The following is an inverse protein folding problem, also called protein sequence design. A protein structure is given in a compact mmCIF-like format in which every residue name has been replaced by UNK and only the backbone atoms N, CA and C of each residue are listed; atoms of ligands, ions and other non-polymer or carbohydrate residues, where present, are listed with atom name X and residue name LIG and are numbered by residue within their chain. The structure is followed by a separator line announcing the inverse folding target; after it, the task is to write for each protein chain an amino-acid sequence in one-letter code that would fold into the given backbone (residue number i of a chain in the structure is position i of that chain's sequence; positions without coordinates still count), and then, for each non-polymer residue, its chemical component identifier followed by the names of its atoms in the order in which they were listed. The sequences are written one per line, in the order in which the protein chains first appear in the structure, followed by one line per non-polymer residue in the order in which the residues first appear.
data_IF_609300190256
#
_entry.id   IF_609300190256
#
_cell.length_a   1.000
_cell.length_b   1.000
_cell.length_c   1.000
_cell.angle_alpha   90.00
_cell.angle_beta   90.00
_cell.angle_gamma   90.00
#
_symmetry.space_group_name_H-M   'P 1'
#
loop_
_entity.id
_entity.type
_entity.pdbx_description
1 polymer ?
#
# COMPACT_ATOMS: atom_id res chain seq x y z
N UNK A 1 -27.16 -34.01 -64.98
CA UNK A 1 -27.95 -33.17 -64.57
C UNK A 1 -27.50 -33.33 -62.78
N UNK A 2 -27.33 -32.06 -62.52
CA UNK A 2 -27.32 -31.92 -61.49
C UNK A 2 -27.69 -32.64 -59.88
N UNK A 3 -27.10 -32.99 -58.74
CA UNK A 3 -27.26 -32.46 -57.78
C UNK A 3 -25.75 -32.49 -56.48
N UNK A 4 -25.08 -31.08 -56.07
CA UNK A 4 -24.48 -30.72 -55.14
C UNK A 4 -25.43 -31.12 -53.74
N UNK A 5 -24.34 -31.78 -52.70
CA UNK A 5 -25.15 -31.38 -51.44
C UNK A 5 -23.86 -31.40 -50.22
N UNK A 6 -23.58 -30.60 -49.98
CA UNK A 6 -23.30 -30.13 -48.85
C UNK A 6 -23.20 -30.96 -47.38
N UNK A 7 -22.29 -31.71 -47.12
CA UNK A 7 -22.38 -32.09 -45.51
C UNK A 7 -21.48 -30.88 -44.96
N UNK A 8 -21.30 -29.59 -44.45
CA UNK A 8 -20.96 -29.54 -43.28
C UNK A 8 -19.86 -29.77 -42.70
N UNK A 9 -18.41 -28.78 -42.49
CA UNK A 9 -17.57 -28.64 -41.87
C UNK A 9 -17.72 -28.12 -40.57
N UNK A 10 -18.15 -29.28 -39.32
CA UNK A 10 -17.52 -28.92 -38.11
C UNK A 10 -16.61 -28.74 -37.08
N UNK A 11 -16.52 -27.01 -37.65
CA UNK A 11 -15.94 -26.38 -37.02
C UNK A 11 -15.98 -26.97 -35.43
N UNK A 12 -15.14 -27.32 -34.28
CA UNK A 12 -14.86 -27.44 -33.27
C UNK A 12 -13.53 -26.95 -32.91
N UNK A 13 -13.60 -25.15 -32.81
CA UNK A 13 -12.31 -24.77 -32.22
C UNK A 13 -12.57 -24.43 -30.86
N UNK A 14 -12.12 -25.54 -29.64
CA UNK A 14 -12.42 -25.37 -28.78
C UNK A 14 -11.98 -23.89 -27.68
N UNK A 15 -12.81 -23.14 -27.47
CA UNK A 15 -13.19 -21.95 -26.91
C UNK A 15 -11.92 -21.80 -25.37
N UNK A 16 -11.30 -21.51 -24.74
CA UNK A 16 -10.56 -20.84 -23.62
C UNK A 16 -10.51 -22.31 -22.97
N UNK A 17 -9.24 -22.33 -22.43
CA UNK A 17 -8.62 -21.83 -21.23
C UNK A 17 -8.30 -20.88 -20.99
N UNK A 18 -9.65 -20.42 -20.69
CA UNK A 18 -9.25 -19.11 -20.00
C UNK A 18 -8.34 -18.72 -18.49
N UNK A 19 -7.37 -18.76 -18.77
CA UNK A 19 -6.52 -19.11 -17.29
C UNK A 19 -7.10 -17.59 -16.64
N UNK A 20 -7.93 -17.91 -15.70
CA UNK A 20 -8.40 -17.27 -14.61
C UNK A 20 -7.14 -17.37 -14.01
N UNK A 21 -6.41 -16.17 -14.24
CA UNK A 21 -5.54 -14.77 -13.68
C UNK A 21 -7.12 -14.64 -12.28
N UNK A 22 -6.74 -15.12 -11.56
CA UNK A 22 -7.46 -14.56 -10.17
C UNK A 22 -6.02 -14.64 -9.65
N UNK A 23 -5.18 -13.51 -10.14
CA UNK A 23 -4.24 -12.65 -9.32
C UNK A 23 -4.77 -11.87 -8.68
N UNK A 24 -4.95 -12.10 -7.54
CA UNK A 24 -5.11 -10.89 -6.02
C UNK A 24 -4.02 -10.64 -6.19
N UNK A 25 -3.21 -9.66 -7.57
CA UNK A 25 -2.44 -8.61 -6.93
C UNK A 25 -2.87 -7.70 -6.49
N UNK A 26 -2.72 -7.74 -5.24
CA UNK A 26 -2.88 -6.43 -4.27
C UNK A 26 -2.70 -5.28 -4.57
N UNK A 27 -3.18 -4.46 -5.27
CA UNK A 27 -2.84 -2.88 -5.79
C UNK A 27 -1.77 -2.37 -4.98
N UNK A 28 -0.98 -2.13 -5.30
CA UNK A 28 -0.07 -1.09 -3.88
C UNK A 28 -1.15 -0.48 -3.88
N UNK A 29 -0.86 0.40 -2.73
CA UNK A 29 -1.93 1.28 -2.67
C UNK A 29 -1.59 2.28 -1.48
N UNK A 30 -1.49 3.45 -1.61
CA UNK A 30 -0.89 4.87 -0.70
C UNK A 30 -2.39 5.44 -0.60
N UNK A 31 -2.66 5.30 -0.03
CA UNK A 31 -3.83 6.01 0.79
C UNK A 31 -3.52 7.43 1.89
N UNK A 32 -4.26 8.36 0.98
CA UNK A 32 -3.27 10.06 1.69
C UNK A 32 -4.57 10.25 2.48
N UNK A 33 -4.19 11.22 3.59
CA UNK A 33 -4.96 11.68 4.51
C UNK A 33 -6.46 10.87 5.00
N UNK A 34 -5.73 9.98 5.56
CA UNK A 34 -7.25 8.74 5.67
C UNK A 34 -7.80 9.17 7.16
N UNK A 35 -9.04 8.57 6.70
CA UNK A 35 -10.13 8.63 8.69
C UNK A 35 -9.54 7.55 9.39
N UNK A 36 -10.42 7.61 10.70
CA UNK A 36 -9.88 6.32 11.23
C UNK A 36 -10.34 4.97 11.20
N UNK A 37 -11.37 4.88 10.13
CA UNK A 37 -11.70 3.69 9.93
C UNK A 37 -11.41 3.08 8.95
N UNK A 38 -10.43 3.86 7.82
CA UNK A 38 -10.02 3.42 6.63
C UNK A 38 -8.61 2.88 7.49
N UNK A 39 -7.92 3.75 8.14
CA UNK A 39 -6.82 3.55 9.50
C UNK A 39 -6.74 2.18 9.76
N UNK A 40 -7.98 1.91 10.39
CA UNK A 40 -8.26 0.48 11.03
C UNK A 40 -8.53 -0.76 9.84
N UNK A 41 -9.15 -0.19 9.09
CA UNK A 41 -9.24 -1.49 7.87
C UNK A 41 -7.62 -1.90 6.87
N UNK A 42 -6.95 -0.93 6.79
CA UNK A 42 -5.85 -0.99 6.05
C UNK A 42 -4.64 -1.14 7.26
N UNK A 43 -4.84 -1.06 7.92
CA UNK A 43 -3.65 -1.01 8.76
C UNK A 43 -3.90 -2.61 9.83
N UNK A 44 -4.84 -2.42 10.63
CA UNK A 44 -4.87 -3.61 11.68
C UNK A 44 -5.93 -4.63 11.07
N UNK A 45 -6.74 -4.46 10.37
CA UNK A 45 -7.34 -5.39 9.19
C UNK A 45 -6.53 -6.04 8.09
N UNK A 46 -5.14 -5.18 7.45
CA UNK A 46 -4.47 -5.69 6.42
C UNK A 46 -3.98 -6.48 6.79
N UNK A 47 -3.31 -7.78 5.71
CA UNK A 47 -2.33 -8.45 5.99
C UNK A 47 -0.96 -7.86 5.44
N UNK A 48 0.13 -8.02 5.92
CA UNK A 48 1.45 -7.90 5.40
C UNK A 48 1.82 -6.28 6.34
N UNK A 49 2.87 -5.78 5.75
CA UNK A 49 3.07 -4.63 5.65
C UNK A 49 2.75 -3.81 5.48
N UNK A 50 2.60 -2.72 6.26
CA UNK A 50 2.20 -1.49 6.17
C UNK A 50 2.61 0.07 6.47
N UNK A 51 3.25 0.69 6.11
CA UNK A 51 4.23 2.11 6.42
C UNK A 51 2.51 3.16 6.77
N UNK A 52 2.65 3.69 7.69
CA UNK A 52 1.90 4.92 8.43
C UNK A 52 3.15 6.21 8.25
N UNK A 53 2.56 7.59 8.09
CA UNK A 53 3.67 8.74 7.62
C UNK A 53 2.20 9.51 8.47
N UNK A 54 2.78 9.90 9.65
CA UNK A 54 1.94 10.75 10.56
C UNK A 54 2.51 12.19 10.07
N UNK A 55 1.55 13.12 9.74
CA UNK A 55 2.17 14.42 9.14
C UNK A 55 1.04 15.52 9.59
N UNK A 56 1.36 16.69 9.14
CA UNK A 56 0.63 18.06 9.37
C UNK A 56 0.59 18.94 7.87
N UNK A 57 -0.32 19.30 7.49
CA UNK A 57 -0.17 20.41 5.67
C UNK A 57 1.07 21.84 6.55
N UNK A 58 0.95 21.84 7.66
CA UNK A 58 1.86 22.82 8.30
C UNK A 58 3.76 22.55 8.07
N UNK A 59 3.15 21.40 8.34
CA UNK A 59 4.94 20.63 8.54
C UNK A 59 5.79 20.84 7.13
N UNK A 60 7.10 21.64 6.89
CA UNK A 60 7.97 22.15 6.03
C UNK A 60 8.92 20.47 5.99
N UNK A 61 9.36 19.80 7.10
CA UNK A 61 9.68 18.63 6.68
C UNK A 61 8.93 16.94 5.61
N UNK A 62 8.23 17.17 6.45
CA UNK A 62 6.77 16.46 5.93
C UNK A 62 6.71 16.27 4.12
N UNK A 63 6.59 17.75 3.82
CA UNK A 63 6.44 18.15 2.47
C UNK A 63 7.25 17.12 1.86
N UNK A 64 9.01 17.44 1.91
CA UNK A 64 10.15 16.29 1.58
C UNK A 64 9.86 14.97 1.46
N UNK A 65 9.37 14.53 2.76
CA UNK A 65 9.32 13.54 3.19
C UNK A 65 8.52 12.40 2.72
N UNK A 66 6.71 12.93 2.75
CA UNK A 66 5.90 11.92 2.10
C UNK A 66 6.32 11.90 0.77
N UNK A 67 6.70 12.29 0.10
CA UNK A 67 7.26 11.66 -1.60
C UNK A 67 7.96 10.75 -1.74
N UNK A 68 9.19 11.49 -1.18
CA UNK A 68 10.22 9.99 -0.67
C UNK A 68 9.61 8.71 -0.17
N UNK A 69 9.06 8.75 0.73
CA UNK A 69 8.11 6.94 0.95
C UNK A 69 7.35 6.90 0.01
N UNK A 70 6.32 7.70 -0.83
CA UNK A 70 5.24 6.94 -1.86
C UNK A 70 6.86 6.56 -3.10
N UNK A 71 7.41 6.89 -3.30
CA UNK A 71 8.13 6.86 -4.48
C UNK A 71 8.98 5.34 -3.62
N UNK A 72 9.70 5.34 -2.68
CA UNK A 72 10.56 3.80 -2.05
C UNK A 72 9.01 2.90 -2.30
N UNK A 73 8.36 3.44 -1.13
CA UNK A 73 7.16 2.05 -1.06
C UNK A 73 6.53 1.35 -2.12
N UNK A 74 6.29 2.67 -3.41
CA UNK A 74 5.54 1.86 -4.89
C UNK A 74 6.29 0.91 -5.44
N UNK A 75 8.30 1.38 -5.20
CA UNK A 75 9.20 0.32 -5.50
C UNK A 75 9.54 -0.84 -4.70
N UNK A 76 9.29 -0.73 -3.43
CA UNK A 76 9.38 -2.37 -2.32
C UNK A 76 8.52 -2.48 -2.20
N UNK A 77 6.91 -2.30 -3.41
CA UNK A 77 5.89 -3.17 -2.79
C UNK A 77 5.23 -3.10 -1.38
N UNK A 78 5.55 -2.23 -0.91
CA UNK A 78 4.42 -2.11 0.75
C UNK A 78 3.35 -0.90 0.33
N UNK A 79 2.82 -0.97 1.38
CA UNK A 79 1.01 0.19 1.49
C UNK A 79 1.56 0.68 2.05
N UNK A 80 1.13 2.20 1.23
CA UNK A 80 1.55 3.34 2.72
C UNK A 80 0.66 4.31 2.86
N UNK A 81 -0.33 4.47 4.06
CA UNK A 81 -1.02 5.49 4.80
C UNK A 81 -0.60 6.92 4.95
N UNK A 82 -0.73 7.93 4.65
CA UNK A 82 -0.37 9.18 5.30
C UNK A 82 -1.94 9.26 5.96
N UNK A 83 -1.89 9.89 7.56
CA UNK A 83 -2.91 10.28 8.56
C UNK A 83 -2.14 11.80 8.99
N UNK A 84 -2.89 12.54 8.47
CA UNK A 84 -2.67 14.24 9.25
C UNK A 84 -3.21 14.30 11.00
N UNK A 85 -2.29 14.31 11.67
CA UNK A 85 -2.37 14.59 13.41
C UNK A 85 -3.12 15.50 13.38
N UNK A 86 -3.67 16.53 12.70
CA UNK A 86 -4.58 17.84 13.17
C UNK A 86 -6.19 17.09 12.83
N UNK A 87 -6.33 16.38 11.90
CA UNK A 87 -7.49 15.64 11.62
C UNK A 87 -7.93 14.19 12.92
N UNK A 88 -6.52 13.77 13.02
CA UNK A 88 -6.80 12.42 13.44
C UNK A 88 -6.00 12.43 14.57
N UNK A 89 -6.68 13.44 15.91
CA UNK A 89 -5.38 13.60 17.42
C UNK A 89 -5.83 12.55 17.78
N UNK A 90 -6.79 12.04 17.97
CA UNK A 90 -7.26 10.68 19.02
C UNK A 90 -6.21 9.54 18.79
N UNK A 91 -6.09 9.28 17.27
CA UNK A 91 -5.26 7.99 16.89
C UNK A 91 -3.56 8.62 16.48
N UNK A 92 -3.45 9.86 16.56
CA UNK A 92 -1.97 10.35 16.83
C UNK A 92 -1.78 10.17 18.18
N UNK A 93 -2.37 10.77 19.06
CA UNK A 93 -2.68 10.26 20.54
C UNK A 93 -2.42 8.61 20.85
N UNK A 94 -2.89 8.17 20.81
CA UNK A 94 -3.11 6.55 20.50
C UNK A 94 -1.79 5.99 20.69
N UNK A 95 -0.70 6.29 19.21
CA UNK A 95 0.13 6.05 18.67
C UNK A 95 1.46 6.81 19.44
N UNK A 96 0.91 7.70 20.70
CA UNK A 96 1.45 8.18 21.61
C UNK A 96 3.06 9.26 20.56
N UNK A 97 2.21 9.66 19.18
CA UNK A 97 3.04 10.82 18.18
C UNK A 97 3.31 11.76 18.94
N UNK A 98 4.13 12.55 19.13
CA UNK A 98 5.02 13.49 19.77
C UNK A 98 5.86 14.21 18.93
N UNK A 99 6.55 13.90 17.74
CA UNK A 99 6.93 15.09 16.61
C UNK A 99 6.57 14.41 15.28
N UNK A 100 6.93 15.30 14.66
CA UNK A 100 6.41 15.22 13.20
C UNK A 100 7.44 15.40 12.11
N UNK A 101 7.72 14.55 10.97
CA UNK A 101 7.08 13.66 10.65
C UNK A 101 7.47 12.32 11.43
N UNK A 102 6.33 11.30 12.14
CA UNK A 102 7.15 10.11 12.82
C UNK A 102 6.48 9.29 11.00
N UNK A 103 7.25 8.01 11.20
CA UNK A 103 6.88 6.90 10.49
C UNK A 103 7.07 5.85 11.35
N UNK A 104 5.33 4.86 11.27
CA UNK A 104 5.52 3.73 11.89
C UNK A 104 5.57 2.79 11.04
N UNK A 105 5.70 1.40 10.93
CA UNK A 105 5.89 0.30 10.42
C UNK A 105 4.96 -0.50 11.09
N UNK A 106 3.73 -0.92 10.39
CA UNK A 106 2.87 -2.34 10.71
C UNK A 106 3.06 -3.30 9.99
N UNK A 107 3.12 -4.62 11.30
CA UNK A 107 2.72 -5.91 10.23
C UNK A 107 1.87 -7.11 11.10
N UNK A 108 1.08 -6.99 9.80
CA UNK A 108 -0.55 -8.00 10.27
C UNK A 108 -1.09 -6.95 11.64
N UNK A 109 -1.08 -5.83 11.86
CA UNK A 109 -1.57 -4.90 12.58
C UNK A 109 -1.49 -4.28 13.83
N UNK A 110 0.20 -5.06 14.13
CA UNK A 110 0.64 -4.26 14.80
C UNK A 110 2.20 -4.03 14.67
N UNK A 111 2.76 -2.17 15.10
CA UNK A 111 3.46 -1.98 15.26
C UNK A 111 4.91 -3.03 15.49
N UNK A 112 5.78 -2.48 14.39
CA UNK A 112 7.18 -3.51 14.64
C UNK A 112 8.31 -2.47 14.36
N UNK A 113 8.17 -1.20 13.95
CA UNK A 113 9.53 -0.75 13.66
C UNK A 113 8.56 0.86 13.64
N UNK A 114 10.23 2.09 14.01
CA UNK A 114 9.55 3.41 13.68
C UNK A 114 10.75 4.86 13.57
N UNK A 115 10.61 5.35 12.86
CA UNK A 115 11.80 6.12 13.09
C UNK A 115 10.82 7.76 13.39
N UNK A 116 11.91 8.94 13.22
CA UNK A 116 11.19 10.18 13.30
C UNK A 116 11.75 10.76 12.82
N UNK A 117 11.41 12.05 12.44
CA UNK A 117 11.97 13.12 11.46
C UNK A 117 12.38 12.95 9.92
N UNK A 118 12.63 13.90 9.11
CA UNK A 118 12.75 13.39 7.43
C UNK A 118 14.39 13.07 7.25
N UNK A 119 14.21 12.15 6.74
CA UNK A 119 16.08 10.95 6.92
C UNK A 119 15.47 11.11 4.90
N UNK A 120 17.31 10.90 4.28
CA UNK A 120 17.38 10.68 3.34
C UNK A 120 16.77 9.40 2.48
N UNK A 121 16.58 9.72 0.97
CA UNK A 121 15.54 8.42 0.81
C UNK A 121 16.45 6.81 1.09
N UNK A 122 17.59 6.61 0.81
CA UNK A 122 18.72 6.11 0.78
C UNK A 122 18.55 5.20 2.35
N UNK A 123 18.12 6.16 3.59
CA UNK A 123 17.59 5.40 4.64
C UNK A 123 16.32 5.40 4.88
N UNK A 124 15.52 5.75 4.10
CA UNK A 124 14.23 5.25 4.44
C UNK A 124 13.73 3.86 3.57
N UNK A 125 14.79 3.64 2.62
CA UNK A 125 14.97 1.96 1.92
C UNK A 125 15.70 1.16 3.16
N UNK A 126 16.57 1.80 3.96
CA UNK A 126 16.87 0.56 4.44
C UNK A 126 15.93 0.32 5.79
N UNK A 127 15.34 1.39 6.66
CA UNK A 127 14.40 1.13 7.55
C UNK A 127 13.29 0.32 6.76
N UNK A 128 12.79 -0.29 5.10
CA UNK A 128 11.92 -0.76 4.79
C UNK A 128 12.32 -2.18 4.71
N UNK A 129 13.74 -2.39 4.30
CA UNK A 129 14.45 -3.72 4.25
C UNK A 129 14.33 -4.33 5.45
N UNK A 130 14.36 -3.53 6.56
CA UNK A 130 15.07 -4.41 8.18
C UNK A 130 13.27 -4.30 8.24
N UNK A 131 12.70 -3.83 8.15
CA UNK A 131 10.68 -4.01 8.19
C UNK A 131 10.25 -5.57 7.87
N UNK A 132 11.25 -5.89 6.61
CA UNK A 132 10.86 -6.89 5.57
C UNK A 132 11.10 -8.34 6.29
N UNK A 133 12.01 -7.76 6.79
CA UNK A 133 12.96 -9.47 7.39
C UNK A 133 12.78 -9.45 8.68
N UNK A 134 11.91 -8.52 9.96
CA UNK A 134 10.83 -8.56 10.94
C UNK A 134 9.27 -9.51 10.42
#
# INVERSE_FOLDING_TARGET
MFALRSTSARTALSPLLRRNFNSSVRSLKCYEGVDAATFEKQVSNGSGIVLVDFYATWCGPCKVLTPTLKKVTEKANVDLVTLDVDVEAELAAKYSIRSLPTVMAFKDGQPISQFMGAIPEKQVQMFIDSVKEK
#
